data_IF_722521336104
#
_entry.id   IF_722521336104
#
_cell.length_a   1.000
_cell.length_b   1.000
_cell.length_c   1.000
_cell.angle_alpha   90.00
_cell.angle_beta   90.00
_cell.angle_gamma   90.00
#
_symmetry.space_group_name_H-M   'P 1'
#
loop_
_entity.id
_entity.type
_entity.pdbx_description
1 polymer ?
#
# COMPACT_ATOMS: atom_id res chain seq x y z
N UNK A 1 -3.39 -11.10 23.05
CA UNK A 1 -2.70 -10.04 22.87
C UNK A 1 -3.41 -9.32 21.48
N UNK A 2 -4.11 -8.49 21.85
CA UNK A 2 -4.26 -7.56 20.23
C UNK A 2 -3.03 -7.02 19.83
N UNK A 3 -2.37 -7.75 18.56
CA UNK A 3 -1.36 -7.11 17.94
C UNK A 3 -1.64 -5.72 17.20
N UNK A 4 -1.20 -4.82 17.04
CA UNK A 4 -0.98 -3.38 16.58
C UNK A 4 -1.39 -3.30 14.86
N UNK A 5 -1.56 -2.17 14.24
CA UNK A 5 -1.66 -1.91 12.89
C UNK A 5 0.14 -1.97 12.83
N UNK A 6 0.72 -1.41 13.64
CA UNK A 6 2.46 -1.60 12.93
C UNK A 6 2.82 -2.61 13.09
N UNK A 7 2.73 -3.46 14.22
CA UNK A 7 3.22 -5.18 14.40
C UNK A 7 2.70 -5.64 13.30
N UNK A 8 1.23 -5.59 12.90
CA UNK A 8 0.96 -6.91 11.60
C UNK A 8 1.82 -6.27 10.26
N UNK A 9 1.73 -4.72 10.24
CA UNK A 9 2.14 -4.32 9.00
C UNK A 9 3.99 -5.20 9.38
N UNK A 10 4.84 -4.85 10.29
CA UNK A 10 5.98 -5.08 10.21
C UNK A 10 6.60 -6.99 10.64
N UNK A 11 5.72 -7.45 11.08
CA UNK A 11 5.57 -8.64 11.26
C UNK A 11 4.72 -9.90 10.07
N UNK A 12 4.11 -9.71 9.55
CA UNK A 12 3.37 -10.15 8.80
C UNK A 12 3.69 -9.26 6.98
N UNK A 13 2.62 -8.30 6.73
CA UNK A 13 2.48 -7.59 5.62
C UNK A 13 3.62 -7.06 4.70
N UNK A 14 4.33 -6.71 5.14
CA UNK A 14 5.58 -6.45 4.77
C UNK A 14 6.95 -7.38 4.31
N UNK A 15 7.18 -8.34 5.17
CA UNK A 15 7.29 -9.63 4.59
C UNK A 15 6.87 -10.60 3.60
N UNK A 16 5.33 -10.09 3.43
CA UNK A 16 5.20 -10.95 2.63
C UNK A 16 4.82 -10.45 0.99
N UNK A 17 4.75 -8.79 1.34
CA UNK A 17 4.44 -7.78 0.46
C UNK A 17 6.30 -8.04 -0.42
N UNK A 18 7.18 -7.65 0.34
CA UNK A 18 8.70 -7.42 0.19
C UNK A 18 8.66 -8.56 -0.89
N UNK A 19 8.50 -10.14 -0.05
CA UNK A 19 8.93 -10.94 -1.01
C UNK A 19 8.25 -11.09 -2.45
N UNK A 20 6.84 -11.08 -2.02
CA UNK A 20 6.18 -11.70 -3.46
C UNK A 20 6.56 -10.59 -4.57
N UNK A 21 7.07 -9.12 -3.97
CA UNK A 21 7.30 -8.21 -5.69
C UNK A 21 8.90 -7.48 -5.05
N UNK A 22 10.02 -8.13 -4.95
CA UNK A 22 10.56 -7.90 -4.76
C UNK A 22 11.49 -8.05 -6.36
N UNK A 23 12.30 -7.19 -6.57
CA UNK A 23 12.79 -7.53 -7.41
C UNK A 23 14.70 -6.79 -7.71
N UNK A 24 15.76 -6.89 -8.32
CA UNK A 24 16.85 -6.51 -8.48
C UNK A 24 16.92 -5.66 -9.40
N UNK A 25 16.21 -6.12 -10.56
CA UNK A 25 16.76 -5.40 -12.20
C UNK A 25 14.96 -5.50 -12.43
N UNK A 26 14.86 -3.99 -12.48
CA UNK A 26 14.25 -3.33 -11.58
C UNK A 26 14.22 -3.47 -10.01
N UNK A 27 15.05 -2.24 -9.02
CA UNK A 27 15.38 -2.86 -8.38
C UNK A 27 13.68 -2.59 -7.64
N UNK A 28 13.04 -3.45 -6.66
CA UNK A 28 11.47 -2.89 -6.15
C UNK A 28 11.55 -2.92 -5.06
N UNK A 29 11.66 -1.75 -3.75
CA UNK A 29 11.35 -1.90 -2.49
C UNK A 29 10.15 -1.52 -1.42
N UNK A 30 9.72 -2.60 -1.42
CA UNK A 30 8.52 -2.19 -0.12
C UNK A 30 8.81 -1.92 0.63
N UNK A 31 7.94 -0.90 1.67
CA UNK A 31 7.94 -0.09 2.55
C UNK A 31 6.60 0.40 3.19
N UNK A 32 6.52 0.71 4.93
CA UNK A 32 5.40 1.63 5.07
C UNK A 32 5.29 2.97 4.83
N UNK A 33 4.03 3.08 3.69
CA UNK A 33 4.47 4.14 3.47
C UNK A 33 4.08 5.54 4.39
N UNK A 34 4.70 6.68 4.69
CA UNK A 34 4.68 7.57 5.54
C UNK A 34 4.12 8.82 5.04
N UNK A 35 4.02 9.17 3.64
CA UNK A 35 4.38 10.25 2.87
C UNK A 35 2.56 10.61 2.71
N UNK A 36 2.58 11.78 2.42
CA UNK A 36 0.46 12.29 2.21
C UNK A 36 0.95 12.55 0.88
N UNK A 37 -0.36 12.00 0.04
CA UNK A 37 -0.01 12.33 -1.41
C UNK A 37 -0.46 13.73 -2.00
N UNK A 38 0.10 14.60 -2.30
CA UNK A 38 -0.13 15.82 -2.48
C UNK A 38 -1.09 16.28 -3.83
N UNK A 39 -0.97 14.96 -4.55
CA UNK A 39 -1.06 15.41 -6.35
C UNK A 39 -2.74 15.74 -6.45
N UNK A 40 -3.91 15.18 -5.70
CA UNK A 40 -5.17 15.26 -6.07
C UNK A 40 -5.71 15.87 -5.02
N UNK A 41 -7.29 16.67 -5.19
CA UNK A 41 -7.99 17.04 -4.23
C UNK A 41 -8.78 15.84 -3.33
N UNK A 42 -8.87 14.88 -4.05
CA UNK A 42 -9.38 13.53 -3.18
C UNK A 42 -8.61 12.70 -2.54
N UNK A 43 -6.99 12.84 -2.71
CA UNK A 43 -5.98 12.19 -1.64
C UNK A 43 -5.26 13.23 -0.99
N UNK A 44 -5.50 14.51 -1.09
CA UNK A 44 -4.70 15.97 -0.40
C UNK A 44 -4.28 15.81 0.89
N UNK A 45 -5.30 14.60 1.47
CA UNK A 45 -5.57 14.45 3.35
C UNK A 45 -5.71 12.89 3.48
N UNK A 46 -4.64 12.33 2.76
CA UNK A 46 -4.75 10.89 2.46
C UNK A 46 -3.70 10.24 2.26
N UNK A 47 -3.25 9.05 3.16
CA UNK A 47 -1.87 8.74 2.76
C UNK A 47 -2.18 7.16 2.57
N UNK A 48 -1.71 6.43 1.55
CA UNK A 48 -1.52 5.02 2.11
C UNK A 48 -0.54 4.38 3.04
N UNK A 49 -1.24 3.54 3.69
CA UNK A 49 -0.10 2.91 4.23
C UNK A 49 0.78 1.98 3.95
N UNK A 50 1.08 1.34 3.02
CA UNK A 50 1.58 0.93 2.22
C UNK A 50 2.17 1.00 0.65
N UNK A 51 3.69 1.11 -0.17
CA UNK A 51 3.75 1.39 -1.30
C UNK A 51 4.93 0.60 -1.33
N UNK A 52 4.75 0.41 -3.10
CA UNK A 52 6.48 -0.63 -3.57
C UNK A 52 7.11 0.22 -4.60
N UNK A 53 8.13 0.82 -4.79
CA UNK A 53 8.63 1.81 -5.21
C UNK A 53 9.60 0.96 -6.58
N UNK A 54 9.60 1.10 -7.31
CA UNK A 54 10.78 0.95 -8.30
C UNK A 54 11.83 1.69 -8.44
N UNK A 55 13.07 1.54 -9.28
CA UNK A 55 14.59 2.30 -8.73
C UNK A 55 15.23 1.36 -10.60
N UNK A 56 15.68 2.34 -11.36
CA UNK A 56 16.16 2.42 -11.92
C UNK A 56 18.16 2.67 -11.88
N UNK A 57 18.72 1.80 -11.78
CA UNK A 57 20.36 2.61 -11.67
C UNK A 57 19.99 3.29 -9.99
N UNK A 58 19.44 2.94 -9.09
CA UNK A 58 19.60 3.47 -7.90
C UNK A 58 18.75 5.04 -7.53
N UNK A 59 18.32 5.51 -8.60
CA UNK A 59 17.64 6.73 -8.87
C UNK A 59 15.50 6.05 -8.75
N UNK A 60 14.95 7.10 -8.15
CA UNK A 60 13.67 6.52 -7.90
C UNK A 60 13.09 6.52 -9.37
N UNK A 61 12.35 5.47 -10.05
CA UNK A 61 11.72 5.56 -10.98
C UNK A 61 9.89 6.52 -11.00
N UNK A 62 9.55 5.31 -10.14
CA UNK A 62 8.12 5.81 -9.98
C UNK A 62 7.60 4.74 -9.05
N UNK A 63 6.19 4.95 -8.61
CA UNK A 63 5.54 3.97 -7.66
C UNK A 63 4.41 3.33 -8.34
N UNK A 64 4.34 1.98 -8.76
CA UNK A 64 3.04 1.09 -9.02
C UNK A 64 1.87 0.10 -8.08
N UNK A 65 2.64 0.51 -7.42
CA UNK A 65 1.34 -0.34 -5.83
C UNK A 65 1.39 0.58 -4.83
N UNK A 66 0.43 0.10 -4.23
CA UNK A 66 -0.49 1.09 -2.73
C UNK A 66 -0.97 -0.13 -1.94
N UNK A 67 -0.90 -0.19 -0.98
CA UNK A 67 -1.89 -0.29 -0.20
C UNK A 67 -2.45 0.38 1.19
N UNK A 68 -3.55 -0.01 1.40
CA UNK A 68 -4.05 -0.01 2.72
C UNK A 68 -4.24 -1.27 3.76
N UNK A 69 -3.96 -1.22 5.02
CA UNK A 69 -4.06 -2.33 6.04
C UNK A 69 -5.05 -1.84 7.12
N UNK A 70 -5.97 -2.78 7.42
CA UNK A 70 -6.71 -2.91 8.73
C UNK A 70 -6.81 -3.90 9.62
N UNK A 71 -7.17 -4.05 10.60
CA UNK A 71 -7.42 -4.60 11.51
C UNK A 71 -9.21 -5.08 11.42
N UNK A 72 -9.35 -6.24 11.59
CA UNK A 72 -10.89 -7.29 11.80
C UNK A 72 -11.49 -6.61 12.70
N UNK A 73 -11.62 -5.52 13.30
CA UNK A 73 -12.07 -4.87 14.42
C UNK A 73 -13.13 -3.54 13.56
N UNK A 74 -12.32 -3.38 12.59
CA UNK A 74 -12.92 -2.08 11.77
C UNK A 74 -14.36 -2.25 11.26
N UNK A 75 -15.17 -1.83 11.59
CA UNK A 75 -16.35 -1.59 10.62
C UNK A 75 -16.19 -2.24 9.19
N UNK A 76 -17.33 -3.06 8.85
CA UNK A 76 -17.42 -3.40 7.27
C UNK A 76 -17.16 -2.08 6.54
N UNK A 77 -17.81 -0.81 6.37
CA UNK A 77 -18.48 0.42 5.90
C UNK A 77 -16.78 1.01 5.48
N UNK A 78 -15.72 1.03 6.96
CA UNK A 78 -14.32 1.34 6.91
C UNK A 78 -13.75 1.06 5.80
N UNK A 79 -13.77 -0.70 5.73
CA UNK A 79 -13.00 -1.38 4.93
C UNK A 79 -13.93 -1.46 3.62
N UNK A 80 -14.92 -1.22 2.91
CA UNK A 80 -15.02 -0.79 1.53
C UNK A 80 -14.69 0.60 1.26
N UNK A 81 -14.61 1.85 2.33
CA UNK A 81 -14.05 2.85 2.48
C UNK A 81 -12.57 2.87 1.82
N UNK A 82 -11.52 2.20 2.73
CA UNK A 82 -10.61 1.93 2.21
C UNK A 82 -9.91 1.04 1.28
N UNK A 83 -10.82 0.36 0.59
CA UNK A 83 -10.93 -0.58 -0.64
C UNK A 83 -11.10 0.34 -1.64
N UNK A 84 -11.84 1.38 -1.22
CA UNK A 84 -12.16 2.44 -2.95
C UNK A 84 -10.91 3.21 -2.46
N UNK A 85 -9.94 3.78 -1.14
CA UNK A 85 -9.06 4.17 -1.85
C UNK A 85 -7.63 4.00 -2.11
N UNK A 86 -7.82 2.40 -2.01
CA UNK A 86 -6.57 1.90 -3.29
C UNK A 86 -6.69 1.95 -4.52
N UNK A 87 -8.14 1.81 -5.18
CA UNK A 87 -7.94 1.92 -6.62
C UNK A 87 -7.83 3.70 -6.96
N UNK A 88 -8.37 4.90 -5.65
CA UNK A 88 -8.30 5.84 -6.41
C UNK A 88 -6.25 6.10 -5.93
N UNK A 89 -5.53 5.77 -5.18
CA UNK A 89 -4.33 5.67 -5.04
C UNK A 89 -3.88 4.71 -6.22
N UNK A 90 -3.98 3.68 -6.72
CA UNK A 90 -3.35 3.28 -7.78
C UNK A 90 -4.02 3.95 -9.28
N UNK A 91 -4.37 4.55 -9.35
CA UNK A 91 -5.19 5.33 -10.45
C UNK A 91 -4.51 7.13 -10.62
N UNK A 92 -4.06 7.31 -9.42
CA UNK A 92 -3.25 8.72 -8.93
C UNK A 92 -1.76 8.28 -10.09
N UNK A 93 -1.03 6.61 -9.24
CA UNK A 93 0.02 6.50 -9.75
C UNK A 93 0.08 6.41 -11.33
N UNK A 94 -1.35 5.68 -11.78
CA UNK A 94 -1.37 5.31 -13.74
C UNK A 94 -0.93 6.92 -14.16
N UNK A 95 -1.73 7.61 -13.57
CA UNK A 95 -1.98 9.19 -14.45
C UNK A 95 -1.05 10.10 -14.43
N UNK A 96 0.14 10.15 -12.70
CA UNK A 96 1.24 10.73 -12.49
C UNK A 96 2.71 10.34 -13.12
N UNK A 97 2.42 9.23 -13.30
CA UNK A 97 3.83 8.58 -13.71
C UNK A 97 3.25 7.61 -15.24
N UNK A 98 2.29 8.20 -16.08
CA UNK A 98 2.28 7.57 -16.90
C UNK A 98 2.28 5.82 -17.61
N UNK A 99 1.57 5.06 -16.29
CA UNK A 99 1.64 4.21 -16.17
C UNK A 99 0.58 3.37 -17.52
N UNK A 100 0.71 1.98 -17.41
CA UNK A 100 0.12 0.94 -18.55
C UNK A 100 -0.98 0.12 -17.33
N UNK A 101 0.27 0.08 -15.90
CA UNK A 101 -0.89 -0.73 -14.85
C UNK A 101 -0.23 -0.10 -13.37
N UNK A 102 -1.28 0.12 -12.78
CA UNK A 102 -0.82 -0.26 -11.33
C UNK A 102 -1.86 -0.99 -10.36
N UNK A 103 -1.50 -1.35 -8.88
CA UNK A 103 -1.86 -2.25 -8.08
C UNK A 103 -2.21 -1.85 -6.65
N UNK A 104 -3.78 -1.74 -6.79
CA UNK A 104 -4.26 -1.53 -5.42
C UNK A 104 -4.08 -2.83 -4.55
N UNK A 105 -3.72 -2.50 -3.49
CA UNK A 105 -3.63 -4.14 -2.55
C UNK A 105 -4.45 -3.63 -0.75
N UNK A 106 -5.63 -4.35 -0.17
CA UNK A 106 -6.25 -3.77 0.72
C UNK A 106 -5.90 -5.61 1.53
N UNK A 107 -5.13 -4.87 2.78
CA UNK A 107 -4.47 -6.34 3.80
C UNK A 107 -5.39 -6.09 5.50
N UNK A 108 -6.32 -7.37 5.26
CA UNK A 108 -7.38 -7.67 6.59
C UNK A 108 -6.68 -8.06 7.40
N UNK A 109 -6.78 -8.32 8.32
CA UNK A 109 -6.51 -8.98 9.59
C UNK A 109 -7.27 -9.48 10.29
N UNK A 110 -7.70 -11.11 10.07
CA UNK A 110 -8.42 -11.66 10.90
C UNK A 110 -8.46 -12.24 12.02
N UNK A 111 -9.14 -12.02 12.90
CA UNK A 111 -9.13 -12.94 14.61
C UNK A 111 -9.73 -14.43 14.21
N UNK A 112 -8.60 -15.32 14.16
CA UNK A 112 -9.81 -16.77 14.28
C UNK A 112 -10.00 -16.33 15.63
N UNK A 113 -11.47 -17.06 15.41
CA UNK A 113 -12.29 -17.38 17.02
C UNK A 113 -11.87 -18.79 16.71
N UNK A 114 -10.83 -19.42 17.27
CA UNK A 114 -10.61 -20.43 17.90
C UNK A 114 -11.58 -20.62 19.07
#
# INVERSE_FOLDING_TARGET
MLMSEATLEASFIHPFLQAMFSSTIPLKIAYCCNLICHDSPATRSIRPDYTIDVYNNRNFAFSNRVGEIKLSNVAKSGQQLDFYRTAIFAKERLDRYGLEMSMGIQALAFHSLG
#
